data_IF_771980622545
#
_entry.id   IF_771980622545
#
_cell.length_a   1.000
_cell.length_b   1.000
_cell.length_c   1.000
_cell.angle_alpha   90.00
_cell.angle_beta   90.00
_cell.angle_gamma   90.00
#
_symmetry.space_group_name_H-M   'P 1'
#
loop_
_entity.id
_entity.type
_entity.pdbx_description
1 polymer ?
#
# COMPACT_ATOMS: atom_id res chain seq x y z
N UNK A 1 -9.87 17.33 -4.57
CA UNK A 1 -8.90 16.75 -4.66
C UNK A 1 -8.93 15.84 -4.86
N UNK A 2 -8.34 15.02 -5.38
CA UNK A 2 -8.42 13.51 -6.14
C UNK A 2 -7.74 12.72 -4.44
N UNK A 3 -7.79 11.43 -4.75
CA UNK A 3 -7.68 10.72 -3.54
C UNK A 3 -6.11 10.33 -3.75
N UNK A 4 -5.92 10.74 -5.03
CA UNK A 4 -4.23 10.29 -5.09
C UNK A 4 -3.13 11.84 -5.34
N UNK A 5 -3.70 12.40 -4.30
CA UNK A 5 -3.18 13.57 -4.22
C UNK A 5 -1.83 13.65 -3.94
N UNK A 6 -1.06 12.21 -3.18
CA UNK A 6 -0.30 12.23 -2.85
C UNK A 6 0.57 11.09 -3.60
N UNK A 7 1.68 10.90 -4.26
CA UNK A 7 2.14 10.51 -4.90
C UNK A 7 2.84 9.13 -4.09
N UNK A 8 3.06 9.37 -2.55
CA UNK A 8 3.68 8.61 -1.77
C UNK A 8 2.60 8.61 -0.72
N UNK A 9 2.80 7.16 -0.14
CA UNK A 9 1.79 7.13 1.22
C UNK A 9 3.20 6.13 2.79
N UNK A 10 2.75 6.64 3.72
CA UNK A 10 3.50 5.67 4.70
C UNK A 10 2.77 4.79 4.95
N UNK A 11 3.17 3.54 5.90
CA UNK A 11 2.71 2.58 6.18
C UNK A 11 1.68 2.28 6.55
N UNK A 12 1.25 3.86 7.68
CA UNK A 12 -0.15 3.87 8.34
C UNK A 12 -0.77 4.69 7.56
N UNK A 13 -0.63 5.18 6.57
CA UNK A 13 -1.61 6.08 5.38
C UNK A 13 -1.88 5.12 4.46
N UNK A 14 -1.33 3.94 4.26
CA UNK A 14 -1.68 2.93 2.85
C UNK A 14 -2.51 2.19 4.44
N UNK A 15 -2.32 2.03 4.86
CA UNK A 15 -3.15 0.70 5.85
C UNK A 15 -4.27 1.65 5.74
N UNK A 16 -3.87 2.48 6.23
CA UNK A 16 -6.23 2.99 6.73
C UNK A 16 -6.45 3.25 5.47
N UNK A 17 -5.96 3.43 4.32
CA UNK A 17 -6.35 3.85 2.90
C UNK A 17 -7.11 2.16 2.46
N UNK A 18 -6.48 1.36 2.72
CA UNK A 18 -6.49 0.07 2.14
C UNK A 18 -7.49 -0.81 3.61
N UNK A 19 -7.40 -0.08 4.10
CA UNK A 19 -8.25 -0.89 5.01
C UNK A 19 -7.62 -1.94 5.77
N UNK A 20 -6.58 -2.51 5.68
CA UNK A 20 -5.17 -3.32 6.74
C UNK A 20 -5.00 -3.03 7.68
N UNK A 21 -4.32 -3.83 8.17
CA UNK A 21 -3.42 -3.70 9.44
C UNK A 21 -2.32 -3.36 8.30
N UNK A 22 -1.05 -2.68 9.50
CA UNK A 22 0.20 -2.25 9.17
C UNK A 22 0.62 -3.49 9.05
N UNK A 23 0.88 -4.70 9.69
CA UNK A 23 1.51 -5.04 9.51
C UNK A 23 1.67 -6.05 8.51
N UNK A 24 0.43 -6.32 7.85
CA UNK A 24 -0.18 -6.79 6.65
C UNK A 24 1.14 -6.34 5.39
N UNK A 25 0.85 -4.27 5.36
CA UNK A 25 1.97 -4.35 4.59
C UNK A 25 2.96 -4.52 4.86
N UNK A 26 3.34 -4.40 6.08
CA UNK A 26 5.23 -4.87 6.32
C UNK A 26 5.61 -5.89 5.66
N UNK A 27 4.67 -7.12 6.43
CA UNK A 27 5.16 -8.47 5.30
C UNK A 27 5.48 -8.61 4.18
N UNK A 28 4.57 -7.62 3.51
CA UNK A 28 4.53 -7.27 2.11
C UNK A 28 5.57 -6.47 1.85
N UNK A 29 5.76 -5.42 2.27
CA UNK A 29 7.47 -4.91 1.87
C UNK A 29 8.38 -6.20 2.28
N UNK A 30 8.38 -6.72 3.10
CA UNK A 30 9.21 -8.00 3.57
C UNK A 30 9.48 -8.92 2.30
N UNK A 31 8.50 -9.35 1.98
CA UNK A 31 8.40 -10.51 1.03
C UNK A 31 8.67 -10.23 -0.44
N UNK A 32 8.82 -8.91 -0.43
CA UNK A 32 9.01 -8.01 -1.93
C UNK A 32 8.10 -8.06 -2.55
N UNK A 33 6.80 -8.24 -2.42
CA UNK A 33 5.68 -8.24 -3.00
C UNK A 33 5.25 -7.19 -3.01
N UNK A 34 5.60 -5.95 -2.47
CA UNK A 34 5.37 -4.32 -2.71
C UNK A 34 6.67 -3.89 -2.81
N UNK A 35 6.62 -3.18 -3.77
CA UNK A 35 7.75 -2.14 -3.82
C UNK A 35 7.52 -0.90 -2.74
N UNK A 36 8.94 -0.55 -2.22
CA UNK A 36 8.51 0.63 -1.61
C UNK A 36 10.29 1.50 -1.83
N UNK A 37 9.86 2.84 -1.13
CA UNK A 37 11.02 3.60 -1.06
C UNK A 37 10.91 3.81 0.26
N UNK A 38 12.44 4.04 0.43
CA UNK A 38 13.04 4.79 1.88
C UNK A 38 13.67 6.03 2.15
N UNK A 39 13.02 7.05 2.62
CA UNK A 39 13.46 8.50 2.36
C UNK A 39 13.51 8.55 3.90
N UNK A 40 14.79 8.26 4.31
CA UNK A 40 15.43 8.76 5.74
C UNK A 40 14.96 7.51 6.40
N UNK A 41 14.25 7.19 7.69
CA UNK A 41 14.10 5.79 7.85
C UNK A 41 13.11 5.89 7.76
N UNK A 42 11.70 6.48 6.84
CA UNK A 42 10.57 5.89 6.60
C UNK A 42 10.41 5.27 5.59
N UNK A 43 9.65 4.11 5.48
CA UNK A 43 9.23 3.61 4.58
C UNK A 43 8.30 4.30 3.72
N UNK A 44 7.97 4.73 2.10
CA UNK A 44 7.03 5.14 1.12
C UNK A 44 6.89 4.10 0.57
N UNK A 45 5.58 4.45 -0.23
CA UNK A 45 4.86 3.32 -1.04
C UNK A 45 4.26 4.20 -2.08
N UNK A 46 4.66 3.95 -3.47
CA UNK A 46 3.90 4.53 -4.26
C UNK A 46 2.36 4.32 -4.20
N UNK A 47 1.96 5.48 -4.94
CA UNK A 47 0.15 5.26 -5.16
C UNK A 47 0.08 4.33 -6.10
N UNK A 48 0.89 4.15 -7.22
CA UNK A 48 0.88 3.05 -7.85
C UNK A 48 0.84 2.14 -7.96
N UNK A 49 1.43 1.46 -6.51
CA UNK A 49 1.86 0.22 -6.25
C UNK A 49 0.46 -0.10 -5.03
N UNK A 50 0.20 0.99 -4.73
CA UNK A 50 -1.58 0.61 -3.59
C UNK A 50 -2.78 0.25 -4.83
N UNK A 51 -2.34 1.10 -6.01
CA UNK A 51 -3.41 0.64 -6.78
C UNK A 51 -3.30 -1.18 -7.24
N UNK A 52 -2.34 -1.71 -7.67
CA UNK A 52 -2.03 -2.92 -7.56
C UNK A 52 -2.81 -4.00 -6.67
N UNK A 53 -3.01 -3.48 -5.32
CA UNK A 53 -3.59 -4.02 -4.52
C UNK A 53 -5.34 -4.19 -3.94
N UNK A 54 -5.09 -3.39 -5.19
CA UNK A 54 -6.97 -3.12 -5.04
C UNK A 54 -7.23 -4.17 -5.98
N UNK A 55 -7.91 -5.28 -5.34
CA UNK A 55 -8.73 -6.82 -5.94
C UNK A 55 -10.19 -6.73 -5.99
N UNK A 56 -10.83 -6.37 -7.70
CA UNK A 56 -12.18 -6.25 -7.00
C UNK A 56 -12.69 -7.88 -6.01
N UNK A 57 -13.70 -7.49 -5.32
CA UNK A 57 -14.43 -8.80 -4.39
C UNK A 57 -14.75 -9.63 -5.57
N UNK A 58 -15.42 -9.63 -6.29
CA UNK A 58 -16.33 -10.70 -7.62
C UNK A 58 -14.76 -11.48 -7.16
N UNK A 59 -13.82 -10.81 -7.63
CA UNK A 59 -12.83 -12.19 -7.94
C UNK A 59 -12.66 -13.26 -6.95
N UNK A 60 -13.03 -12.83 -6.30
CA UNK A 60 -12.35 -14.34 -5.01
C UNK A 60 -13.63 -14.84 -5.11
N UNK A 61 -14.72 -14.51 -5.41
CA UNK A 61 -15.57 -15.80 -5.36
C UNK A 61 -15.47 -16.55 -5.67
N UNK A 62 -15.55 -16.99 -5.51
CA UNK A 62 -15.52 -17.78 -5.52
C UNK A 62 -16.18 -18.70 -5.21
#
# INVERSE_FOLDING_TARGET
MSDFEKAFYTIPEAAELLRVHENTLYNMVRRKELEHYKVGKQIRIAAAELEKLKVPAENKAT
#
